data_IF_554526350595
#
_entry.id   IF_554526350595
#
_cell.length_a   1.000
_cell.length_b   1.000
_cell.length_c   1.000
_cell.angle_alpha   90.00
_cell.angle_beta   90.00
_cell.angle_gamma   90.00
#
_symmetry.space_group_name_H-M   'P 1'
#
loop_
_entity.id
_entity.type
_entity.pdbx_description
1 polymer ?
#
# COMPACT_ATOMS: atom_id res chain seq x y z
N UNK A 1 -8.05 -23.17 75.38
CA UNK A 1 -8.58 -22.31 74.39
C UNK A 1 -9.12 -21.36 75.19
N UNK A 2 -8.36 -20.51 75.86
CA UNK A 2 -6.83 -19.53 75.23
C UNK A 2 -7.70 -18.73 74.79
N UNK A 3 -7.95 -17.48 74.90
CA UNK A 3 -8.10 -16.21 73.87
C UNK A 3 -7.40 -15.70 72.93
N UNK A 4 -6.80 -14.75 72.60
CA UNK A 4 -6.73 -13.80 71.55
C UNK A 4 -6.59 -12.62 71.91
N UNK A 5 -5.33 -11.49 71.75
CA UNK A 5 -5.38 -10.37 71.65
C UNK A 5 -4.08 -9.66 70.35
N UNK A 6 -4.29 -9.01 69.42
CA UNK A 6 -3.50 -7.93 68.88
C UNK A 6 -2.23 -7.72 68.77
N UNK A 7 -1.72 -6.47 68.18
CA UNK A 7 -0.27 -6.18 67.82
C UNK A 7 0.29 -4.69 68.07
N UNK A 8 1.33 -4.21 68.19
CA UNK A 8 1.67 -2.84 67.56
C UNK A 8 3.17 -3.19 67.65
N UNK A 9 3.65 -2.30 66.13
CA UNK A 9 5.06 -2.28 66.11
C UNK A 9 6.02 -0.85 66.95
N UNK A 10 7.89 -1.14 66.93
CA UNK A 10 8.05 -0.14 67.72
C UNK A 10 9.69 0.25 67.10
N UNK A 11 10.52 1.24 67.43
CA UNK A 11 10.70 1.91 66.07
C UNK A 11 12.48 2.29 66.25
N UNK A 12 13.30 3.24 64.93
CA UNK A 12 14.29 3.54 64.53
C UNK A 12 15.38 3.00 64.08
N UNK A 13 15.97 3.04 62.85
CA UNK A 13 16.47 4.63 63.26
C UNK A 13 17.54 4.67 61.65
N UNK A 14 17.52 5.96 61.28
CA UNK A 14 18.92 6.14 60.32
C UNK A 14 19.91 7.21 60.59
N UNK A 15 21.07 7.55 60.08
CA UNK A 15 21.30 7.00 58.66
C UNK A 15 23.04 6.61 58.62
N UNK A 16 23.42 5.83 57.73
CA UNK A 16 25.11 6.45 57.67
C UNK A 16 25.61 5.32 56.26
N UNK A 17 26.35 5.98 55.90
CA UNK A 17 27.62 5.53 54.85
C UNK A 17 27.60 5.03 53.42
N UNK A 18 28.05 5.56 52.91
CA UNK A 18 28.23 5.12 50.99
C UNK A 18 29.58 4.78 50.88
N UNK A 19 30.12 3.32 50.62
CA UNK A 19 31.17 3.56 49.37
C UNK A 19 30.78 3.12 48.44
N UNK A 20 32.16 3.50 47.25
CA UNK A 20 31.90 3.20 46.00
C UNK A 20 33.45 1.91 45.88
N UNK A 21 32.62 1.15 44.76
CA UNK A 21 34.18 0.84 44.19
C UNK A 21 34.24 0.04 43.07
N UNK A 22 35.12 0.02 42.43
CA UNK A 22 35.19 -1.19 40.92
C UNK A 22 36.37 -1.70 41.47
N UNK A 23 37.50 -2.59 40.35
CA UNK A 23 36.90 -2.36 39.07
C UNK A 23 37.66 -3.70 38.47
N UNK A 24 37.08 -4.59 37.20
CA UNK A 24 37.69 -5.11 36.05
C UNK A 24 38.19 -6.51 36.28
N UNK A 25 38.88 -7.10 35.86
CA UNK A 25 39.71 -8.66 35.55
C UNK A 25 40.80 -8.93 34.78
N UNK A 26 41.52 -10.07 35.41
CA UNK A 26 42.56 -10.66 35.29
C UNK A 26 42.66 -11.69 35.17
N UNK A 27 44.05 -12.19 34.37
CA UNK A 27 43.76 -14.26 33.79
C UNK A 27 45.11 -14.32 33.65
N UNK A 28 46.01 -15.63 34.56
CA UNK A 28 47.51 -16.36 34.51
C UNK A 28 47.67 -16.16 33.42
N UNK A 29 48.91 -16.18 32.81
CA UNK A 29 50.06 -16.40 31.96
C UNK A 29 51.24 -17.27 31.30
N UNK A 30 51.10 -18.08 30.74
CA UNK A 30 52.55 -18.72 29.80
C UNK A 30 53.11 -19.57 30.65
N UNK A 31 53.91 -20.85 29.78
CA UNK A 31 55.22 -20.50 29.15
C UNK A 31 55.57 -21.81 28.16
N UNK A 32 55.77 -21.80 26.91
CA UNK A 32 56.43 -22.11 26.51
C UNK A 32 56.55 -22.66 24.84
N UNK A 33 56.88 -21.24 23.71
CA UNK A 33 58.73 -21.62 23.13
C UNK A 33 58.70 -22.03 22.08
N UNK A 34 58.46 -21.83 21.02
CA UNK A 34 59.32 -22.04 19.73
C UNK A 34 59.24 -21.06 18.58
N UNK A 35 60.60 -21.17 17.66
CA UNK A 35 60.32 -19.72 16.78
C UNK A 35 59.55 -20.05 16.00
N UNK A 36 59.11 -18.62 15.28
CA UNK A 36 59.65 -17.64 13.78
C UNK A 36 60.27 -18.95 12.40
N UNK A 37 60.29 -18.50 11.37
CA UNK A 37 60.39 -16.74 11.31
C UNK A 37 59.04 -16.46 10.13
N UNK A 38 59.06 -15.09 9.70
CA UNK A 38 58.27 -14.41 8.47
C UNK A 38 59.63 -14.31 7.38
N UNK A 39 58.93 -14.36 5.99
CA UNK A 39 59.86 -13.53 4.91
C UNK A 39 58.93 -13.10 3.90
N UNK A 40 59.40 -11.76 3.92
CA UNK A 40 58.88 -11.28 2.38
C UNK A 40 59.33 -11.73 0.99
N UNK A 41 59.03 -10.94 -0.41
CA UNK A 41 58.74 -11.69 -2.03
C UNK A 41 60.34 -11.01 -2.31
N UNK A 42 60.81 -11.72 -3.63
CA UNK A 42 62.04 -11.48 -4.10
C UNK A 42 61.40 -12.06 -5.85
N UNK A 43 62.22 -10.85 -6.96
CA UNK A 43 61.44 -11.69 -7.99
C UNK A 43 62.61 -12.12 -8.87
N UNK A 44 62.35 -11.76 -10.11
CA UNK A 44 63.00 -12.05 -11.63
C UNK A 44 63.22 -13.04 -12.70
N UNK A 45 62.15 -12.84 -13.73
CA UNK A 45 62.21 -12.90 -15.34
C UNK A 45 62.90 -14.11 -15.69
N UNK A 46 63.11 -14.15 -17.25
CA UNK A 46 62.58 -15.79 -18.10
C UNK A 46 63.99 -15.71 -19.20
N UNK A 47 63.67 -17.28 -19.83
CA UNK A 47 63.77 -16.33 -21.40
C UNK A 47 63.51 -16.45 -22.58
N UNK A 48 62.94 -15.96 -23.26
CA UNK A 48 62.31 -15.93 -24.90
C UNK A 48 61.36 -16.98 -25.67
N UNK A 49 60.80 -16.84 -26.27
CA UNK A 49 60.13 -15.65 -27.42
C UNK A 49 58.84 -16.50 -28.19
N UNK A 50 59.22 -15.89 -30.01
CA UNK A 50 59.38 -14.44 -30.29
C UNK A 50 58.41 -14.72 -31.36
N UNK A 51 57.97 -13.59 -32.49
CA UNK A 51 57.52 -12.30 -32.43
C UNK A 51 57.22 -11.73 -33.25
N UNK A 52 56.57 -10.10 -32.94
CA UNK A 52 56.01 -9.23 -34.08
C UNK A 52 54.18 -8.99 -34.74
N UNK A 53 54.01 -8.31 -35.19
CA UNK A 53 54.55 -6.96 -35.53
C UNK A 53 53.39 -6.03 -36.20
N UNK A 54 53.21 -4.76 -35.73
CA UNK A 54 53.59 -3.61 -34.72
C UNK A 54 52.91 -2.72 -34.86
N UNK A 55 53.17 -1.11 -34.72
CA UNK A 55 52.61 0.21 -34.94
C UNK A 55 53.17 0.92 -35.97
N UNK A 56 52.62 2.16 -35.91
CA UNK A 56 52.85 3.45 -35.60
C UNK A 56 51.28 4.34 -35.86
N UNK A 57 51.76 5.28 -34.43
CA UNK A 57 52.13 6.31 -33.82
C UNK A 57 52.09 7.78 -34.02
N UNK A 58 51.38 8.73 -33.55
CA UNK A 58 50.99 9.87 -34.05
C UNK A 58 51.64 10.79 -33.73
N UNK A 59 51.23 12.06 -34.35
CA UNK A 59 51.99 13.24 -33.28
C UNK A 59 50.82 14.74 -33.58
N UNK A 60 51.09 15.49 -32.42
CA UNK A 60 49.97 16.58 -32.97
C UNK A 60 50.70 18.27 -32.72
N UNK A 61 50.29 19.11 -31.53
CA UNK A 61 48.81 19.88 -31.88
C UNK A 61 48.83 21.14 -31.91
N UNK A 62 47.89 21.87 -32.14
CA UNK A 62 47.36 23.32 -31.53
C UNK A 62 46.13 23.64 -30.91
N UNK A 63 46.26 24.44 -29.74
CA UNK A 63 45.42 26.09 -29.31
C UNK A 63 44.56 26.55 -30.22
N UNK A 64 43.55 27.43 -29.67
CA UNK A 64 44.05 27.97 -28.65
C UNK A 64 42.52 28.48 -28.05
N UNK A 65 42.35 29.20 -26.66
CA UNK A 65 41.27 29.78 -26.06
C UNK A 65 39.74 30.48 -26.21
N UNK A 66 39.21 30.52 -25.43
CA UNK A 66 38.80 31.29 -23.89
C UNK A 66 38.02 31.41 -23.82
N UNK A 67 36.77 31.51 -22.40
CA UNK A 67 35.93 32.10 -22.26
C UNK A 67 34.51 32.04 -21.82
N UNK A 68 34.52 32.21 -20.79
CA UNK A 68 33.25 32.54 -19.98
C UNK A 68 31.98 33.06 -20.31
N UNK A 69 30.56 32.57 -19.21
CA UNK A 69 29.24 32.96 -20.00
C UNK A 69 29.01 35.06 -18.83
N UNK A 70 27.47 35.40 -18.58
CA UNK A 70 26.57 34.42 -18.89
C UNK A 70 25.47 35.91 -19.75
N UNK A 71 24.11 35.40 -20.45
CA UNK A 71 23.69 36.69 -20.03
C UNK A 71 22.22 36.74 -21.27
N UNK A 72 21.20 36.83 -20.65
CA UNK A 72 19.61 36.34 -21.47
C UNK A 72 19.05 37.61 -22.63
N UNK A 73 18.62 37.65 -23.45
CA UNK A 73 17.78 38.60 -24.25
C UNK A 73 16.07 37.85 -24.55
N UNK A 74 15.00 38.62 -23.74
CA UNK A 74 14.06 38.10 -24.52
C UNK A 74 13.43 38.66 -25.80
N UNK A 75 12.14 38.24 -25.80
CA UNK A 75 11.31 38.85 -27.39
C UNK A 75 9.90 38.87 -26.52
N UNK A 76 9.12 40.00 -27.42
CA UNK A 76 7.96 40.19 -26.92
C UNK A 76 6.86 39.17 -27.39
N UNK A 77 5.54 39.89 -26.68
CA UNK A 77 4.61 39.12 -26.65
C UNK A 77 3.54 39.77 -28.08
N UNK A 78 2.96 38.67 -28.64
CA UNK A 78 2.30 39.08 -29.71
C UNK A 78 0.55 38.36 -29.83
N UNK A 79 -0.32 38.23 -29.34
CA UNK A 79 -1.27 37.82 -29.01
C UNK A 79 -2.40 38.64 -30.68
N UNK A 80 -2.54 37.31 -31.01
CA UNK A 80 -4.05 37.90 -31.74
C UNK A 80 -5.36 36.56 -31.83
N UNK A 81 -6.70 36.94 -31.23
CA UNK A 81 -7.28 35.56 -30.76
C UNK A 81 -9.12 35.76 -32.35
N UNK A 82 -9.03 34.81 -33.08
CA UNK A 82 -10.38 34.83 -33.81
C UNK A 82 -10.32 33.84 -34.61
N UNK A 83 -11.74 32.96 -34.27
CA UNK A 83 -12.47 32.39 -35.19
C UNK A 83 -11.67 30.91 -35.39
N UNK A 84 -12.09 29.76 -34.71
CA UNK A 84 -12.85 28.82 -35.52
C UNK A 84 -14.02 28.34 -34.38
N UNK A 85 -15.63 28.51 -34.47
CA UNK A 85 -16.39 27.64 -33.50
C UNK A 85 -16.98 26.95 -34.04
N UNK A 86 -17.21 25.79 -34.41
CA UNK A 86 -18.31 24.56 -34.93
C UNK A 86 -17.14 23.27 -34.97
N UNK A 87 -18.39 22.47 -33.82
CA UNK A 87 -18.68 20.80 -33.97
C UNK A 87 -19.21 20.14 -33.11
N UNK A 88 -19.67 20.68 -32.22
CA UNK A 88 -20.23 20.47 -31.45
C UNK A 88 -22.17 19.51 -31.61
N UNK A 89 -21.41 18.30 -32.65
CA UNK A 89 -22.63 17.43 -32.98
C UNK A 89 -22.07 15.79 -34.03
N UNK A 90 -21.18 15.57 -32.84
CA UNK A 90 -21.27 13.75 -33.40
C UNK A 90 -21.75 13.07 -31.99
N UNK A 91 -22.93 12.81 -32.19
CA UNK A 91 -23.77 11.37 -31.15
C UNK A 91 -22.90 10.37 -31.61
N UNK A 92 -21.94 9.89 -29.93
CA UNK A 92 -21.07 8.64 -29.78
C UNK A 92 -22.37 7.53 -29.55
N UNK A 93 -22.29 6.83 -30.90
CA UNK A 93 -23.15 5.21 -30.73
C UNK A 93 -22.53 4.23 -30.22
N UNK A 94 -21.95 4.57 -29.13
CA UNK A 94 -21.68 3.27 -28.50
C UNK A 94 -22.03 3.59 -26.43
N UNK A 95 -23.56 3.44 -26.49
CA UNK A 95 -24.19 3.20 -25.49
C UNK A 95 -25.04 1.99 -25.22
N UNK A 96 -25.11 1.36 -25.45
CA UNK A 96 -25.86 0.42 -25.67
C UNK A 96 -26.24 -0.22 -23.95
N UNK A 97 -27.34 -0.22 -23.31
CA UNK A 97 -27.45 -0.67 -21.90
C UNK A 97 -27.11 -1.83 -21.67
N UNK A 98 -26.01 -2.79 -21.05
CA UNK A 98 -25.65 -4.00 -20.61
C UNK A 98 -27.09 -4.54 -20.31
N UNK A 99 -27.61 -5.19 -20.35
CA UNK A 99 -28.75 -5.95 -19.87
C UNK A 99 -28.27 -6.65 -18.19
N UNK A 100 -29.25 -6.17 -17.39
CA UNK A 100 -28.91 -6.78 -16.10
C UNK A 100 -28.41 -8.00 -16.10
N UNK A 101 -27.39 -8.73 -15.41
CA UNK A 101 -26.73 -10.56 -14.93
C UNK A 101 -27.78 -11.08 -14.61
N UNK A 102 -28.41 -12.04 -15.07
CA UNK A 102 -29.44 -12.88 -14.80
C UNK A 102 -29.21 -13.30 -12.78
N UNK A 103 -29.65 -13.66 -12.49
CA UNK A 103 -29.79 -13.82 -10.56
C UNK A 103 -29.29 -15.33 -10.50
N UNK A 104 -27.44 -15.34 -10.33
CA UNK A 104 -27.28 -16.08 -10.11
C UNK A 104 -27.02 -16.63 -9.04
N UNK A 105 -27.39 -18.09 -8.44
CA UNK A 105 -27.96 -19.04 -7.19
C UNK A 105 -26.66 -18.53 -6.35
N UNK A 106 -27.18 -18.50 -5.40
CA UNK A 106 -25.82 -18.64 -4.30
C UNK A 106 -25.49 -20.39 -4.11
N UNK A 107 -24.48 -20.91 -3.75
CA UNK A 107 -24.31 -21.91 -3.01
C UNK A 107 -25.15 -22.30 -2.18
N UNK A 108 -25.50 -23.35 -1.69
CA UNK A 108 -26.24 -23.62 -0.55
C UNK A 108 -25.70 -23.71 0.56
N UNK A 109 -25.83 -23.38 1.72
CA UNK A 109 -24.91 -22.73 2.88
C UNK A 109 -24.40 -21.82 2.93
N UNK A 110 -24.72 -20.72 2.12
CA UNK A 110 -24.69 -19.17 2.17
C UNK A 110 -25.52 -18.64 3.31
N UNK A 111 -24.70 -17.89 4.57
CA UNK A 111 -25.47 -17.02 5.46
C UNK A 111 -26.19 -16.26 4.62
N UNK A 112 -28.04 -15.91 4.98
CA UNK A 112 -28.68 -14.57 4.85
C UNK A 112 -28.38 -13.53 5.42
N UNK A 113 -28.45 -12.05 4.86
CA UNK A 113 -28.62 -11.05 5.94
C UNK A 113 -29.83 -10.87 6.12
N UNK A 114 -30.03 -10.49 7.50
CA UNK A 114 -30.86 -9.70 8.32
C UNK A 114 -32.13 -8.83 7.18
N UNK A 115 -33.07 -9.01 7.00
CA UNK A 115 -34.25 -7.72 6.10
C UNK A 115 -34.02 -6.73 7.02
N UNK A 116 -33.83 -5.88 6.55
CA UNK A 116 -33.90 -4.14 6.98
C UNK A 116 -35.46 -4.33 7.47
N UNK A 117 -35.85 -3.22 8.48
CA UNK A 117 -37.14 -3.21 8.74
C UNK A 117 -37.78 -1.91 7.36
N UNK A 118 -39.42 -1.77 6.89
CA UNK A 118 -39.87 -1.31 5.55
C UNK A 118 -40.17 0.48 6.24
N UNK A 119 -39.77 1.24 6.37
CA UNK A 119 -40.63 2.71 5.99
C UNK A 119 -39.24 3.83 5.66
N UNK A 120 -39.74 4.83 4.47
CA UNK A 120 -41.00 5.20 4.59
C UNK A 120 -41.42 5.85 3.32
N UNK A 121 -42.39 6.52 2.87
CA UNK A 121 -42.38 6.88 1.25
C UNK A 121 -41.71 7.37 0.89
N UNK A 122 -41.14 7.88 -0.22
CA UNK A 122 -40.34 8.72 -0.86
C UNK A 122 -41.68 9.78 -1.95
N UNK A 123 -41.99 11.31 -1.48
CA UNK A 123 -42.93 12.09 -1.80
C UNK A 123 -41.88 12.60 -3.56
N UNK A 124 -42.93 12.62 -4.52
CA UNK A 124 -41.81 12.76 -6.22
C UNK A 124 -42.18 14.76 -5.95
N UNK A 125 -40.96 15.18 -6.08
CA UNK A 125 -41.23 16.73 -6.51
C UNK A 125 -40.40 16.61 -8.16
N UNK A 126 -41.44 18.02 -8.68
CA UNK A 126 -41.12 18.14 -10.02
C UNK A 126 -39.63 18.53 -10.40
N UNK A 127 -38.76 18.45 -11.14
CA UNK A 127 -37.97 19.39 -12.18
C UNK A 127 -38.29 20.55 -12.50
N UNK A 128 -37.67 21.38 -12.66
CA UNK A 128 -37.76 22.75 -13.11
C UNK A 128 -36.31 23.20 -13.69
N UNK A 129 -36.07 23.86 -15.06
CA UNK A 129 -34.70 23.80 -15.38
C UNK A 129 -34.51 25.17 -15.19
N UNK A 130 -32.45 24.87 -15.37
CA UNK A 130 -31.93 26.34 -14.90
C UNK A 130 -31.67 26.79 -16.34
N UNK A 131 -31.64 28.04 -16.25
CA UNK A 131 -31.27 28.65 -17.71
C UNK A 131 -30.06 29.52 -17.51
N UNK A 132 -28.97 29.03 -18.41
CA UNK A 132 -27.37 30.03 -18.22
C UNK A 132 -27.48 31.64 -18.55
N UNK A 133 -26.53 32.39 -17.06
CA UNK A 133 -26.30 33.73 -17.41
C UNK A 133 -24.56 33.37 -17.34
N UNK A 134 -23.71 34.34 -18.09
CA UNK A 134 -22.70 34.15 -17.69
C UNK A 134 -22.12 35.07 -17.17
N UNK A 135 -20.59 34.91 -16.14
CA UNK A 135 -19.96 35.66 -15.55
C UNK A 135 -18.92 36.53 -16.46
N UNK A 136 -19.23 38.09 -16.09
CA UNK A 136 -18.31 38.78 -16.96
C UNK A 136 -17.03 38.46 -15.36
N UNK A 137 -15.79 39.12 -15.68
CA UNK A 137 -14.59 39.40 -14.73
C UNK A 137 -14.56 40.51 -14.82
N UNK A 138 -14.85 41.40 -14.02
CA UNK A 138 -13.74 43.00 -13.31
C UNK A 138 -13.09 43.12 -12.37
N UNK A 139 -11.90 43.27 -13.14
CA UNK A 139 -10.62 44.02 -11.97
C UNK A 139 -11.04 45.48 -11.65
N UNK A 140 -11.14 45.54 -10.29
CA UNK A 140 -10.84 46.78 -9.54
C UNK A 140 -9.51 46.40 -8.80
N UNK A 141 -9.36 48.19 -8.39
CA UNK A 141 -8.45 48.05 -7.08
C UNK A 141 -8.37 47.69 -5.55
N UNK A 142 -7.39 47.48 -4.65
CA UNK A 142 -7.92 47.36 -3.32
C UNK A 142 -7.91 49.01 -2.93
N UNK A 143 -9.02 48.86 -1.91
CA UNK A 143 -9.41 49.72 -0.82
C UNK A 143 -8.92 49.85 0.69
N UNK A 144 -8.86 50.36 1.76
CA UNK A 144 -7.98 50.83 2.47
C UNK A 144 -8.81 50.74 3.43
N UNK A 145 -7.87 49.71 4.91
CA UNK A 145 -8.15 49.33 6.08
C UNK A 145 -9.59 50.50 6.70
N UNK A 146 -10.57 50.19 7.38
CA UNK A 146 -11.25 50.86 8.59
C UNK A 146 -11.67 49.65 9.16
N UNK A 147 -11.35 49.85 10.80
CA UNK A 147 -12.40 49.17 11.89
C UNK A 147 -12.76 49.43 12.03
N UNK A 148 -14.19 48.56 11.91
CA UNK A 148 -15.58 48.82 12.70
C UNK A 148 -15.76 47.63 14.17
N UNK A 149 -16.01 47.73 14.49
CA UNK A 149 -16.58 46.53 15.87
C UNK A 149 -17.92 45.83 15.38
N UNK A 150 -18.20 44.84 15.88
CA UNK A 150 -19.07 44.00 15.99
C UNK A 150 -20.17 44.03 14.83
N UNK A 151 -20.33 43.08 14.44
CA UNK A 151 -21.97 41.64 14.35
C UNK A 151 -21.57 40.59 14.18
N UNK A 152 -21.60 39.76 15.18
CA UNK A 152 -21.86 37.83 14.67
C UNK A 152 -22.85 37.30 13.63
N UNK A 153 -22.26 37.27 12.54
CA UNK A 153 -23.52 36.50 11.91
C UNK A 153 -23.56 34.97 12.15
N UNK A 154 -25.21 34.87 13.11
CA UNK A 154 -24.88 32.85 13.25
C UNK A 154 -25.51 32.42 11.92
N UNK A 155 -24.23 32.33 10.85
CA UNK A 155 -24.37 31.27 9.80
C UNK A 155 -24.89 30.11 10.23
N UNK A 156 -26.31 29.68 9.91
CA UNK A 156 -26.81 28.23 9.81
C UNK A 156 -26.49 27.78 8.85
N UNK A 157 -25.34 27.51 8.87
CA UNK A 157 -25.11 26.15 7.81
C UNK A 157 -26.11 25.18 7.58
N UNK A 158 -27.10 25.21 7.06
CA UNK A 158 -27.45 24.12 6.48
C UNK A 158 -27.17 23.66 5.29
N UNK A 159 -25.84 22.42 5.76
CA UNK A 159 -25.19 21.57 4.39
C UNK A 159 -26.08 20.93 4.07
N UNK A 160 -26.90 21.24 2.64
CA UNK A 160 -27.40 20.81 2.22
C UNK A 160 -26.75 19.37 1.27
N UNK A 161 -26.98 18.23 1.51
CA UNK A 161 -26.19 16.84 1.08
C UNK A 161 -26.13 16.64 0.01
N UNK A 162 -24.26 16.91 -0.57
CA UNK A 162 -24.07 16.82 -1.93
C UNK A 162 -24.41 15.42 -2.42
N UNK A 163 -25.02 15.28 -3.71
CA UNK A 163 -25.27 14.35 -4.71
C UNK A 163 -24.97 12.81 -4.12
N UNK A 164 -25.85 12.35 -3.59
CA UNK A 164 -25.26 10.99 -2.82
C UNK A 164 -24.45 10.07 -4.47
N UNK A 165 -23.01 10.04 -4.39
CA UNK A 165 -22.57 9.46 -4.92
C UNK A 165 -22.17 7.80 -4.43
N UNK A 166 -24.18 7.12 -4.60
CA UNK A 166 -24.00 5.79 -4.05
C UNK A 166 -23.63 4.52 -5.29
N UNK A 167 -21.96 4.76 -4.59
CA UNK A 167 -21.72 3.27 -5.19
C UNK A 167 -22.62 2.43 -4.14
N UNK A 168 -23.82 1.44 -4.55
CA UNK A 168 -24.30 0.55 -3.39
C UNK A 168 -23.57 -0.67 -3.04
N UNK A 169 -23.40 0.19 -1.68
CA UNK A 169 -22.92 -1.47 -0.78
C UNK A 169 -24.09 -2.50 -0.54
N UNK A 170 -23.69 -3.06 -2.38
CA UNK A 170 -25.57 -3.98 -2.21
C UNK A 170 -24.99 -5.42 -1.02
N UNK A 171 -25.95 -5.88 -0.53
CA UNK A 171 -26.02 -6.81 0.23
C UNK A 171 -26.52 -7.67 -0.94
N UNK A 172 -25.98 -8.98 -1.15
CA UNK A 172 -25.83 -9.84 -2.28
C UNK A 172 -25.22 -9.67 -3.02
N UNK A 173 -24.04 -8.55 -3.29
CA UNK A 173 -23.03 -9.02 -4.62
C UNK A 173 -21.98 -9.47 -3.76
N UNK A 174 -21.11 -10.35 -4.93
CA UNK A 174 -20.05 -11.16 -4.26
C UNK A 174 -19.05 -10.56 -4.13
N UNK A 175 -18.10 -10.77 -3.74
CA UNK A 175 -16.76 -10.20 -2.87
C UNK A 175 -16.36 -9.79 -4.31
N UNK A 176 -15.75 -8.88 -3.96
CA UNK A 176 -14.99 -8.14 -5.27
C UNK A 176 -13.59 -7.76 -4.67
N UNK A 177 -12.78 -7.44 -5.75
CA UNK A 177 -11.14 -7.28 -5.39
C UNK A 177 -10.70 -5.87 -6.43
N UNK A 178 -10.76 -4.63 -6.10
CA UNK A 178 -10.02 -3.62 -6.84
C UNK A 178 -8.71 -3.68 -6.91
N UNK A 179 -7.55 -3.91 -7.91
CA UNK A 179 -6.24 -3.32 -7.75
C UNK A 179 -6.15 -2.07 -7.42
N UNK A 180 -5.47 -1.54 -6.41
CA UNK A 180 -4.99 0.01 -6.23
C UNK A 180 -3.79 0.25 -7.01
N UNK A 181 -2.90 -0.82 -6.22
CA UNK A 181 -1.71 -0.75 -7.26
C UNK A 181 -0.83 -1.77 -7.13
N UNK A 182 0.46 -2.19 -8.07
CA UNK A 182 0.23 -3.44 -8.09
C UNK A 182 2.57 -3.10 -8.36
N UNK A 183 3.25 -2.51 -8.31
CA UNK A 183 4.35 -2.23 -9.02
C UNK A 183 5.71 -1.64 -7.32
N UNK A 184 6.30 -3.08 -7.17
CA UNK A 184 7.58 -2.55 -6.50
C UNK A 184 8.56 -2.70 -6.91
N UNK A 185 9.83 -2.14 -5.87
CA UNK A 185 9.75 -1.15 -4.76
C UNK A 185 9.34 0.35 -4.89
N UNK A 186 9.35 0.65 -6.04
CA UNK A 186 8.36 1.68 -6.67
C UNK A 186 7.61 1.53 -7.93
N UNK A 187 6.84 2.78 -8.23
CA UNK A 187 5.92 2.74 -9.26
C UNK A 187 6.48 3.47 -10.70
N UNK A 188 6.15 2.71 -11.56
CA UNK A 188 6.37 3.41 -12.47
C UNK A 188 5.40 4.95 -13.09
N UNK A 189 5.67 5.41 -14.16
CA UNK A 189 4.99 6.95 -14.53
C UNK A 189 3.73 6.16 -14.94
N UNK A 190 2.80 6.82 -13.83
CA UNK A 190 1.40 6.59 -13.60
C UNK A 190 1.04 5.64 -13.10
N UNK A 191 1.71 4.66 -12.54
CA UNK A 191 1.44 3.36 -11.72
C UNK A 191 0.78 3.62 -10.29
N UNK A 192 0.59 2.55 -9.38
CA UNK A 192 1.15 2.73 -7.90
C UNK A 192 1.61 1.32 -7.30
N UNK A 193 2.20 1.88 -5.86
CA UNK A 193 2.66 0.72 -5.30
C UNK A 193 1.81 -0.41 -4.24
N UNK A 194 1.96 -1.31 -4.15
CA UNK A 194 0.84 -2.67 -3.79
C UNK A 194 -0.52 -1.85 -2.85
N UNK A 195 -0.98 -1.93 -3.11
CA UNK A 195 -2.73 -1.54 -2.52
C UNK A 195 -3.92 -2.73 -3.03
N UNK A 196 -4.67 -2.95 -2.61
CA UNK A 196 -5.88 -3.71 -2.92
C UNK A 196 -6.93 -3.30 -2.02
N UNK A 197 -8.59 -3.25 -2.47
CA UNK A 197 -9.43 -2.87 -1.99
C UNK A 197 -10.60 -3.79 -2.12
N UNK A 198 -11.07 -4.56 -0.92
CA UNK A 198 -11.53 -5.74 -0.98
C UNK A 198 -13.00 -5.01 -0.73
N UNK A 199 -13.91 -5.68 -1.43
CA UNK A 199 -15.55 -4.95 -1.06
C UNK A 199 -16.47 -6.05 -0.97
N UNK A 200 -17.29 -6.51 0.25
CA UNK A 200 -18.35 -7.67 0.54
C UNK A 200 -19.18 -7.33 1.75
N UNK A 201 -20.61 -7.50 1.34
CA UNK A 201 -21.32 -7.22 2.22
C UNK A 201 -20.93 -6.42 3.44
N UNK A 202 -21.43 -5.41 2.96
CA UNK A 202 -21.62 -3.86 3.88
C UNK A 202 -19.91 -3.44 4.33
N UNK A 203 -19.23 -4.41 3.90
CA UNK A 203 -17.81 -4.18 4.12
C UNK A 203 -16.70 -3.69 2.96
N UNK A 204 -16.37 -2.35 3.19
CA UNK A 204 -15.14 -2.10 2.47
C UNK A 204 -13.34 -2.25 3.31
N UNK A 205 -12.78 -3.20 3.06
CA UNK A 205 -11.16 -3.32 3.11
C UNK A 205 -9.69 -2.99 2.01
N UNK A 206 -9.45 -2.47 3.09
CA UNK A 206 -8.04 -2.28 2.01
C UNK A 206 -7.00 -2.85 2.70
N UNK A 207 -6.35 -3.63 1.89
CA UNK A 207 -5.28 -4.47 1.95
C UNK A 207 -3.91 -3.72 1.30
N UNK A 208 -2.76 -3.24 2.18
CA UNK A 208 -1.68 -2.17 1.77
C UNK A 208 -2.41 -1.08 1.75
N UNK A 209 -0.79 -0.18 1.59
CA UNK A 209 -1.08 1.30 1.19
C UNK A 209 0.14 2.13 0.46
N UNK A 210 0.36 1.28 -0.49
CA UNK A 210 1.65 2.07 -1.07
C UNK A 210 1.41 3.56 -1.61
N UNK A 211 2.74 3.93 -2.19
CA UNK A 211 2.66 5.08 -3.41
C UNK A 211 1.60 5.40 -4.29
N UNK A 212 0.75 5.80 -4.13
CA UNK A 212 -0.42 6.28 -5.23
C UNK A 212 -1.74 5.70 -5.12
N UNK A 213 -1.98 4.64 -4.23
CA UNK A 213 -2.82 3.75 -3.37
C UNK A 213 -4.21 4.81 -3.12
N UNK A 214 -3.76 5.81 -2.10
CA UNK A 214 -4.67 6.14 -1.64
C UNK A 214 -5.46 7.61 -2.71
N UNK A 215 -5.14 7.80 -3.60
CA UNK A 215 -5.00 8.90 -4.20
C UNK A 215 -6.04 8.00 -5.56
N UNK A 216 -5.99 6.86 -5.79
CA UNK A 216 -6.87 5.62 -6.50
C UNK A 216 -8.12 5.05 -5.90
N UNK A 217 -7.94 4.74 -4.22
CA UNK A 217 -8.86 4.48 -3.01
C UNK A 217 -10.40 5.46 -3.41
N UNK A 218 -10.17 6.94 -3.76
CA UNK A 218 -11.00 7.87 -3.96
C UNK A 218 -11.93 7.65 -4.93
N UNK A 219 -11.29 6.96 -6.10
CA UNK A 219 -12.10 6.42 -7.66
C UNK A 219 -13.10 5.53 -7.30
N UNK A 220 -12.91 4.97 -6.07
CA UNK A 220 -13.59 3.04 -5.97
C UNK A 220 -14.71 3.60 -4.86
N UNK A 221 -14.22 4.07 -3.72
CA UNK A 221 -14.67 4.20 -2.40
C UNK A 221 -14.44 5.86 -1.97
N UNK A 222 -15.15 6.54 -1.17
CA UNK A 222 -15.46 7.23 -0.09
C UNK A 222 -14.66 6.95 1.16
N UNK A 223 -13.21 7.59 1.66
CA UNK A 223 -12.58 7.09 3.24
C UNK A 223 -14.05 7.31 3.97
N UNK A 224 -14.84 7.57 4.10
CA UNK A 224 -15.50 7.50 5.45
C UNK A 224 -16.21 5.97 5.25
N UNK A 225 -16.61 5.87 4.42
CA UNK A 225 -16.77 3.78 4.28
C UNK A 225 -16.08 3.13 4.52
N UNK A 226 -14.57 3.63 4.37
CA UNK A 226 -13.49 2.35 4.09
C UNK A 226 -13.62 2.23 5.62
N UNK A 227 -13.57 0.53 6.05
CA UNK A 227 -14.34 -0.51 6.68
C UNK A 227 -13.10 -0.39 7.90
N UNK A 228 -11.89 -0.27 7.47
CA UNK A 228 -10.62 -1.19 7.93
C UNK A 228 -9.42 -0.95 7.23
N UNK A 229 -8.08 -0.90 7.64
CA UNK A 229 -6.66 -0.95 6.70
C UNK A 229 -6.31 -2.44 7.19
N UNK A 230 -5.68 -3.37 6.38
CA UNK A 230 -4.59 -4.58 7.19
C UNK A 230 -3.14 -4.00 6.38
N UNK A 231 -2.39 -4.21 6.95
CA UNK A 231 -0.75 -4.00 6.46
C UNK A 231 0.09 -5.12 6.66
N UNK A 232 0.60 -5.98 5.75
CA UNK A 232 1.16 -6.93 5.47
C UNK A 232 2.49 -7.29 6.37
N UNK A 233 3.26 -5.79 5.93
CA UNK A 233 4.46 -5.42 6.40
C UNK A 233 4.78 -4.28 6.21
N UNK A 234 6.04 -3.38 6.56
CA UNK A 234 6.50 -2.55 7.03
C UNK A 234 6.96 -1.66 5.80
N UNK A 235 7.85 -2.22 4.61
CA UNK A 235 8.74 -1.44 3.95
C UNK A 235 7.68 -0.67 2.93
N UNK A 236 8.12 0.48 2.60
CA UNK A 236 7.30 1.90 2.39
C UNK A 236 6.85 1.59 1.45
N UNK A 237 6.79 0.51 0.27
CA UNK A 237 6.25 0.59 -1.21
C UNK A 237 4.69 0.10 -0.61
N UNK A 238 4.93 -0.67 0.91
CA UNK A 238 3.41 -0.85 1.49
C UNK A 238 2.53 -0.14 2.34
N UNK A 239 3.04 0.81 2.97
CA UNK A 239 2.76 1.94 3.53
C UNK A 239 2.85 3.59 3.78
N UNK A 240 3.37 3.96 2.94
CA UNK A 240 3.48 5.39 2.53
C UNK A 240 2.07 6.40 2.49
N UNK A 241 1.52 5.56 1.84
CA UNK A 241 0.47 6.42 1.06
C UNK A 241 -0.62 6.74 2.61
N UNK A 242 -0.47 5.97 3.31
CA UNK A 242 -1.26 5.73 4.92
C UNK A 242 -0.93 7.34 5.58
N UNK A 243 0.09 7.48 5.39
CA UNK A 243 0.02 8.87 6.15
C UNK A 243 -0.70 9.73 5.41
N UNK A 244 -0.97 9.70 4.07
CA UNK A 244 -2.03 10.57 3.37
C UNK A 244 -3.37 10.25 3.91
N UNK A 245 -3.45 8.95 3.82
CA UNK A 245 -5.09 8.76 4.16
C UNK A 245 -5.66 9.02 5.93
N UNK A 246 -4.53 9.66 6.65
CA UNK A 246 -5.07 10.54 7.87
C UNK A 246 -5.91 11.88 7.37
N UNK A 247 -4.85 12.83 6.36
CA UNK A 247 -5.69 13.37 6.02
C UNK A 247 -7.03 13.70 5.51
N UNK A 248 -6.94 12.34 4.51
CA UNK A 248 -8.18 11.59 4.09
C UNK A 248 -9.25 11.61 4.48
N UNK A 249 -9.14 11.18 5.67
CA UNK A 249 -9.90 10.53 6.65
C UNK A 249 -10.21 11.71 7.54
N UNK A 250 -9.81 12.80 7.68
CA UNK A 250 -9.89 14.22 8.63
C UNK A 250 -11.14 15.24 7.62
N UNK A 251 -10.71 14.58 6.27
CA UNK A 251 -11.80 15.71 5.43
C UNK A 251 -13.25 14.49 5.19
N UNK A 252 -13.20 13.51 4.79
CA UNK A 252 -13.88 12.80 4.34
C UNK A 252 -14.92 12.43 5.49
N UNK A 253 -14.51 11.85 6.61
CA UNK A 253 -15.02 11.73 7.62
C UNK A 253 -15.06 12.20 9.05
N UNK A 254 -16.04 13.79 9.15
CA UNK A 254 -15.43 14.06 9.93
C UNK A 254 -16.31 13.44 11.11
N UNK A 255 -16.29 13.55 12.37
CA UNK A 255 -16.91 12.91 12.98
C UNK A 255 -17.17 11.14 13.12
N UNK A 256 -16.35 10.62 12.48
CA UNK A 256 -16.19 9.23 12.93
C UNK A 256 -15.69 8.67 13.84
N UNK A 257 -15.50 7.46 14.35
CA UNK A 257 -14.65 6.70 15.24
C UNK A 257 -13.09 6.22 13.91
N UNK A 258 -12.17 7.02 14.91
CA UNK A 258 -11.16 6.35 13.97
C UNK A 258 -10.57 5.19 13.33
N UNK A 259 -10.58 5.35 11.97
CA UNK A 259 -10.35 3.74 10.95
C UNK A 259 -9.19 3.17 11.93
N UNK A 260 -9.96 1.87 11.97
CA UNK A 260 -8.71 1.31 12.38
C UNK A 260 -7.50 0.42 11.30
N UNK A 261 -6.25 0.82 11.87
CA UNK A 261 -5.28 0.51 10.79
C UNK A 261 -4.28 -0.94 11.53
N UNK A 262 -4.48 -2.48 11.12
CA UNK A 262 -4.31 -3.24 11.86
C UNK A 262 -2.55 -3.75 11.16
N UNK A 263 -1.78 -3.71 11.96
CA UNK A 263 -0.25 -3.90 11.22
C UNK A 263 0.88 -4.52 11.90
N UNK A 264 1.60 -5.11 11.76
CA UNK A 264 2.76 -6.18 12.41
C UNK A 264 2.74 -5.48 13.78
N UNK A 265 2.85 -6.10 14.86
CA UNK A 265 2.97 -5.80 15.99
C UNK A 265 4.86 -6.23 16.48
N UNK A 266 4.73 -6.18 18.20
CA UNK A 266 6.22 -6.06 18.56
C UNK A 266 7.53 -5.06 18.74
N UNK A 267 8.48 -5.38 18.32
CA UNK A 267 9.64 -4.57 18.81
C UNK A 267 10.52 -4.13 17.31
N UNK A 268 9.48 -4.63 16.32
CA UNK A 268 9.66 -3.88 15.05
C UNK A 268 10.11 -2.10 15.06
N UNK A 269 11.16 -1.97 14.80
CA UNK A 269 11.77 -0.24 14.92
C UNK A 269 10.80 0.45 14.26
N UNK A 270 10.72 0.32 12.72
CA UNK A 270 10.46 0.67 11.39
C UNK A 270 8.49 0.72 11.92
N UNK A 271 8.09 -0.11 12.90
CA UNK A 271 6.57 0.83 13.19
C UNK A 271 6.76 1.79 13.82
N UNK A 272 7.24 2.82 13.61
CA UNK A 272 7.53 4.04 14.17
C UNK A 272 7.00 4.94 12.67
N UNK A 273 7.09 3.99 11.53
CA UNK A 273 6.80 4.82 10.04
C UNK A 273 5.02 4.57 10.13
N UNK A 274 4.43 3.85 10.82
CA UNK A 274 2.70 3.99 11.01
C UNK A 274 2.26 4.78 11.41
N UNK A 275 3.12 4.80 13.19
CA UNK A 275 2.42 5.89 13.93
C UNK A 275 2.02 7.02 13.65
N UNK A 276 0.57 7.27 13.67
CA UNK A 276 -0.31 8.96 13.58
C UNK A 276 0.51 9.51 13.90
N UNK A 277 0.46 10.79 13.02
CA UNK A 277 0.59 12.49 13.31
C UNK A 277 -0.32 12.49 14.48
N UNK A 278 0.52 13.70 15.55
CA UNK A 278 -0.46 14.50 16.77
C UNK A 278 -2.11 14.77 15.53
N UNK A 279 -2.11 14.91 14.58
CA UNK A 279 -3.28 15.62 13.91
C UNK A 279 -3.86 14.07 13.71
N UNK A 280 -3.11 13.13 12.96
CA UNK A 280 -3.65 11.70 12.33
C UNK A 280 -4.24 11.26 13.58
N UNK A 281 -4.14 11.20 14.68
CA UNK A 281 -4.30 10.15 16.11
C UNK A 281 -6.07 10.46 16.41
N UNK A 282 -6.80 11.38 15.65
CA UNK A 282 -7.82 11.61 15.85
C UNK A 282 -8.70 10.54 14.96
N UNK A 283 -8.12 10.58 13.35
CA UNK A 283 -8.81 9.95 12.31
C UNK A 283 -8.67 8.21 12.05
N UNK A 284 -7.27 8.07 12.27
CA UNK A 284 -6.87 6.58 12.33
C UNK A 284 -6.58 6.05 13.96
N UNK A 285 -6.55 4.60 14.05
CA UNK A 285 -6.29 4.09 15.20
C UNK A 285 -5.32 2.74 14.64
N UNK A 286 -3.42 3.13 14.82
CA UNK A 286 -2.91 1.84 14.83
C UNK A 286 -3.02 1.16 15.89
N UNK A 287 -3.16 -0.88 15.41
CA UNK A 287 -3.77 -1.89 15.80
C UNK A 287 -2.76 -3.03 15.52
N UNK A 288 -2.17 -3.87 16.57
CA UNK A 288 -1.39 -4.52 16.14
C UNK A 288 -2.38 -5.55 15.71
N UNK A 289 -1.45 -6.27 14.82
CA UNK A 289 -2.32 -7.65 13.59
C UNK A 289 -2.55 -8.83 14.53
N UNK A 290 -3.93 -8.85 14.74
CA UNK A 290 -4.24 -10.07 15.36
C UNK A 290 -4.05 -11.81 14.18
N UNK A 291 -2.66 -12.31 14.58
CA UNK A 291 -2.10 -13.52 14.14
C UNK A 291 -2.44 -14.70 14.53
N UNK A 292 -2.86 -14.92 15.37
CA UNK A 292 -3.10 -15.81 16.18
C UNK A 292 -4.45 -16.67 16.03
N UNK A 293 -5.59 -15.14 16.43
CA UNK A 293 -7.14 -15.25 16.94
C UNK A 293 -7.25 -15.20 15.23
N UNK A 294 -7.09 -14.60 14.27
CA UNK A 294 -7.96 -13.70 13.26
C UNK A 294 -8.43 -12.32 13.87
N UNK A 295 -8.80 -11.88 12.40
CA UNK A 295 -9.86 -10.41 12.63
C UNK A 295 -11.18 -10.74 12.04
N UNK A 296 -12.31 -10.32 12.62
CA UNK A 296 -13.37 -10.24 12.58
C UNK A 296 -13.57 -9.08 11.44
N UNK A 297 -13.71 -8.75 10.33
CA UNK A 297 -14.45 -6.87 9.94
C UNK A 297 -15.66 -7.40 9.24
N UNK A 298 -16.95 -7.26 10.39
CA UNK A 298 -17.90 -7.56 10.06
C UNK A 298 -18.47 -9.03 9.38
N UNK A 299 -18.83 -9.12 8.39
CA UNK A 299 -19.38 -10.53 8.33
C UNK A 299 -17.94 -11.25 7.52
N UNK A 300 -16.94 -10.64 7.29
CA UNK A 300 -15.57 -11.62 6.78
C UNK A 300 -14.84 -11.66 7.82
N UNK A 301 -14.15 -13.04 8.07
CA UNK A 301 -12.97 -13.32 8.65
C UNK A 301 -11.68 -13.17 7.95
N UNK A 302 -10.71 -12.97 8.46
CA UNK A 302 -8.94 -13.19 8.03
C UNK A 302 -8.32 -13.72 9.05
N UNK A 303 -7.89 -14.51 8.40
CA UNK A 303 -7.02 -15.61 9.09
C UNK A 303 -5.95 -15.32 8.69
N UNK A 304 -4.24 -15.31 9.38
CA UNK A 304 -2.52 -15.10 8.78
C UNK A 304 -1.80 -16.41 8.74
N UNK A 305 -1.19 -16.19 7.60
CA UNK A 305 0.19 -17.01 7.75
C UNK A 305 1.54 -16.25 7.68
N UNK A 306 2.67 -16.15 8.47
CA UNK A 306 4.06 -15.95 8.21
C UNK A 306 4.57 -16.14 6.66
N UNK A 307 4.97 -15.24 6.04
CA UNK A 307 5.88 -15.42 4.71
C UNK A 307 7.50 -15.35 5.34
N UNK A 308 7.86 -16.06 3.60
CA UNK A 308 8.96 -16.25 3.96
C UNK A 308 9.57 -14.46 3.58
N UNK A 309 10.46 -13.78 4.28
CA UNK A 309 10.29 -12.35 3.81
C UNK A 309 11.26 -11.45 4.69
N UNK A 310 12.27 -11.03 4.68
CA UNK A 310 13.43 -10.39 5.68
C UNK A 310 12.63 -9.60 6.96
N UNK A 311 11.41 -8.95 6.75
CA UNK A 311 11.09 -7.98 7.35
C UNK A 311 9.70 -9.40 8.19
N UNK A 312 9.12 -9.09 9.67
CA UNK A 312 7.57 -9.30 9.89
C UNK A 312 6.19 -8.99 8.84
N UNK A 313 6.47 -10.11 7.83
CA UNK A 313 5.17 -9.52 7.08
C UNK A 313 4.15 -10.94 7.09
N UNK A 314 2.73 -10.84 6.33
CA UNK A 314 1.77 -11.74 6.72
C UNK A 314 0.71 -12.09 5.59
N UNK A 315 0.60 -13.17 5.01
CA UNK A 315 -0.17 -13.47 3.74
C UNK A 315 -1.48 -13.73 4.59
N UNK A 316 -2.49 -13.15 3.53
CA UNK A 316 -3.83 -13.33 4.51
C UNK A 316 -5.11 -13.51 4.15
N UNK A 317 -5.90 -14.58 4.62
CA UNK A 317 -6.68 -14.90 4.15
C UNK A 317 -8.20 -14.74 4.21
N UNK A 318 -9.03 -14.20 3.63
CA UNK A 318 -10.31 -13.53 3.65
C UNK A 318 -11.59 -13.99 3.26
N UNK A 319 -12.47 -14.43 3.81
CA UNK A 319 -13.45 -15.08 3.40
C UNK A 319 -14.87 -14.80 3.82
N UNK A 320 -16.15 -14.64 3.34
CA UNK A 320 -17.20 -14.21 3.95
C UNK A 320 -17.92 -15.29 4.13
N UNK A 321 -17.69 -16.97 4.64
CA UNK A 321 -18.08 -17.90 4.70
C UNK A 321 -18.92 -18.90 3.06
N UNK A 322 -18.18 -17.73 2.28
CA UNK A 322 -19.29 -18.36 0.54
C UNK A 322 -18.15 -18.19 -0.35
N UNK A 323 -17.26 -17.64 -0.33
CA UNK A 323 -15.95 -17.26 -0.94
C UNK A 323 -14.36 -17.30 -0.22
N UNK A 324 -13.82 -17.37 -0.92
CA UNK A 324 -12.33 -17.07 -0.37
C UNK A 324 -11.57 -16.19 -1.04
N UNK A 325 -11.04 -15.51 -0.91
CA UNK A 325 -9.46 -14.58 -1.55
C UNK A 325 -8.13 -14.62 -1.11
N UNK A 326 -7.14 -15.08 -0.88
CA UNK A 326 -6.16 -15.02 -0.17
C UNK A 326 -4.87 -13.82 -1.05
N UNK A 327 -4.24 -13.17 -0.43
CA UNK A 327 -3.19 -12.54 -0.85
C UNK A 327 -2.07 -13.04 0.12
N UNK A 328 -1.25 -13.25 -0.82
CA UNK A 328 0.18 -13.63 -0.06
C UNK A 328 1.08 -12.66 0.49
N UNK A 329 0.50 -11.80 0.72
CA UNK A 329 1.99 -10.74 0.36
C UNK A 329 2.95 -10.69 0.00
N UNK A 330 4.06 -10.00 0.17
CA UNK A 330 5.73 -10.34 0.11
C UNK A 330 5.66 -11.75 0.27
N UNK A 331 6.37 -12.76 -0.46
CA UNK A 331 6.88 -13.91 0.41
C UNK A 331 8.04 -14.81 -0.64
N UNK A 332 9.18 -15.12 -0.58
CA UNK A 332 9.97 -16.29 -0.98
C UNK A 332 9.64 -17.49 -0.78
N UNK A 333 10.20 -18.20 -1.55
CA UNK A 333 9.62 -20.07 -1.50
C UNK A 333 10.87 -20.70 -0.36
N UNK A 334 10.77 -20.21 0.85
CA UNK A 334 11.15 -20.43 1.72
C UNK A 334 9.93 -21.02 2.52
N UNK A 335 9.12 -20.73 2.11
CA UNK A 335 7.33 -20.95 3.13
C UNK A 335 6.62 -21.68 2.11
N UNK A 336 5.97 -22.76 2.85
CA UNK A 336 5.46 -23.28 1.78
C UNK A 336 3.48 -22.70 1.76
N UNK A 337 2.70 -21.99 1.21
CA UNK A 337 1.91 -21.16 1.39
C UNK A 337 0.69 -22.12 0.95
N UNK A 338 1.00 -23.27 0.09
CA UNK A 338 0.04 -23.80 -0.55
C UNK A 338 -1.12 -24.63 0.42
N UNK A 339 -0.70 -25.01 1.71
CA UNK A 339 -1.90 -25.53 2.98
C UNK A 339 -3.01 -24.54 3.19
N UNK A 340 -2.28 -22.96 3.19
CA UNK A 340 -3.05 -22.09 3.72
C UNK A 340 -4.12 -21.36 2.85
N UNK A 341 -3.50 -21.06 1.01
CA UNK A 341 -3.96 -20.93 0.07
C UNK A 341 -5.28 -22.02 -0.36
N UNK A 342 -5.25 -23.32 0.04
CA UNK A 342 -5.76 -24.32 -0.43
C UNK A 342 -7.46 -23.97 -0.30
N UNK A 343 -7.78 -24.30 -1.52
CA UNK A 343 -9.26 -24.17 -2.09
C UNK A 343 -9.42 -22.41 -2.79
N UNK A 344 -9.16 -21.86 -2.61
CA UNK A 344 -9.59 -20.39 -2.56
C UNK A 344 -10.14 -20.34 -4.01
N UNK A 345 -11.11 -19.44 -4.13
CA UNK A 345 -11.76 -18.67 -4.87
C UNK A 345 -10.81 -18.00 -6.37
N UNK A 346 -9.77 -17.26 -5.32
CA UNK A 346 -8.63 -15.93 -6.17
C UNK A 346 -7.55 -16.19 -5.13
N UNK A 347 -6.52 -16.67 -5.60
CA UNK A 347 -5.27 -16.25 -5.03
C UNK A 347 -4.66 -15.14 -5.74
N UNK A 348 -4.38 -14.07 -4.55
CA UNK A 348 -3.40 -12.56 -5.21
C UNK A 348 -2.11 -13.04 -4.97
N UNK A 349 -0.97 -13.48 -5.63
CA UNK A 349 0.17 -13.57 -5.34
C UNK A 349 1.28 -12.24 -5.54
N UNK A 350 2.45 -12.89 -5.27
CA UNK A 350 3.62 -11.78 -5.52
C UNK A 350 4.01 -12.65 -6.64
N UNK A 351 4.89 -11.55 -7.75
CA UNK A 351 5.37 -12.48 -9.13
C UNK A 351 6.26 -11.38 -9.35
N UNK A 352 7.51 -11.03 -8.43
CA UNK A 352 8.69 -9.52 -8.48
C UNK A 352 8.77 -10.28 -9.50
N UNK A 353 9.27 -11.67 -9.73
CA UNK A 353 10.14 -11.84 -10.92
C UNK A 353 10.20 -12.73 -11.56
N UNK A 354 10.08 -12.81 -12.64
CA UNK A 354 10.03 -14.22 -13.97
C UNK A 354 11.76 -14.82 -13.93
N UNK A 355 11.41 -16.17 -14.66
CA UNK A 355 12.60 -16.63 -15.11
C UNK A 355 13.80 -16.47 -15.12
N UNK A 356 13.75 -15.63 -15.66
CA UNK A 356 14.81 -14.54 -16.73
C UNK A 356 15.55 -13.49 -15.34
N UNK A 357 15.05 -12.98 -14.29
CA UNK A 357 15.37 -12.08 -13.28
C UNK A 357 15.88 -12.56 -12.08
N UNK A 358 14.95 -13.84 -11.84
CA UNK A 358 14.96 -13.88 -10.20
C UNK A 358 16.33 -14.49 -9.61
N UNK A 359 16.89 -14.31 -10.36
CA UNK A 359 18.80 -15.09 -9.91
C UNK A 359 19.45 -14.97 -8.75
N UNK A 360 19.16 -13.90 -7.77
CA UNK A 360 18.74 -13.42 -6.41
C UNK A 360 17.60 -12.72 -5.68
N UNK A 361 16.52 -13.66 -5.94
CA UNK A 361 15.34 -13.66 -5.26
C UNK A 361 15.72 -13.71 -3.54
N UNK A 362 15.58 -12.79 -2.71
CA UNK A 362 15.17 -13.49 -1.18
C UNK A 362 14.12 -12.65 -0.79
N UNK A 363 13.34 -13.17 -0.27
CA UNK A 363 11.90 -12.96 0.13
C UNK A 363 10.43 -12.66 -1.39
N UNK A 364 11.10 -13.46 -2.00
CA UNK A 364 10.37 -13.03 -3.31
C UNK A 364 10.37 -13.84 -4.32
N UNK A 365 9.14 -14.08 -4.99
CA UNK A 365 8.84 -15.22 -5.99
C UNK A 365 8.97 -14.87 -7.70
N UNK A 366 9.39 -15.86 -8.39
CA UNK A 366 8.65 -15.69 -9.53
C UNK A 366 7.24 -15.94 -9.91
N UNK A 367 7.03 -15.59 -11.51
CA UNK A 367 5.70 -15.95 -11.61
C UNK A 367 5.79 -17.40 -11.77
N UNK A 368 6.38 -18.71 -12.30
CA UNK A 368 6.43 -20.05 -12.45
C UNK A 368 6.17 -20.70 -10.78
N UNK A 369 6.71 -19.89 -9.72
CA UNK A 369 7.04 -20.47 -8.46
C UNK A 369 5.06 -19.80 -8.05
N UNK A 370 4.66 -18.63 -8.20
CA UNK A 370 3.00 -18.53 -7.85
C UNK A 370 2.26 -19.12 -8.30
N UNK A 371 2.52 -19.61 -10.10
CA UNK A 371 1.76 -20.85 -10.54
C UNK A 371 1.59 -22.10 -9.75
N UNK A 372 2.78 -22.50 -9.76
CA UNK A 372 3.51 -23.66 -9.00
C UNK A 372 2.33 -23.84 -7.29
N UNK A 373 2.59 -22.68 -6.85
CA UNK A 373 1.94 -22.42 -5.36
C UNK A 373 0.20 -22.61 -5.56
N UNK A 374 0.03 -21.75 -6.89
CA UNK A 374 -1.85 -22.18 -7.11
C UNK A 374 -2.43 -23.34 -7.56
N UNK A 375 -1.63 -23.88 -8.26
CA UNK A 375 -1.79 -25.50 -8.63
C UNK A 375 -1.31 -26.44 -7.46
N UNK A 376 -0.41 -26.52 -6.59
CA UNK A 376 -0.70 -27.38 -5.35
C UNK A 376 -1.66 -26.63 -4.48
N UNK A 377 -2.22 -25.33 -4.32
CA UNK A 377 -3.02 -25.01 -3.45
C UNK A 377 -4.58 -25.55 -4.24
N UNK A 378 -4.58 -26.00 -5.18
CA UNK A 378 -5.95 -26.28 -6.08
C UNK A 378 -6.88 -25.11 -6.38
N UNK A 379 -6.10 -23.95 -6.44
CA UNK A 379 -7.11 -22.63 -6.15
C UNK A 379 -7.79 -22.26 -7.51
N UNK A 380 -8.66 -21.47 -8.14
CA UNK A 380 -9.94 -21.22 -8.96
C UNK A 380 -9.02 -20.89 -10.12
N UNK A 381 -8.85 -19.68 -9.78
CA UNK A 381 -7.58 -18.65 -10.40
C UNK A 381 -6.62 -17.95 -9.12
N UNK A 382 -5.56 -17.44 -10.39
CA UNK A 382 -4.38 -16.82 -9.61
C UNK A 382 -4.40 -15.51 -10.39
N UNK A 383 -4.22 -14.22 -9.38
CA UNK A 383 -4.29 -13.02 -9.73
C UNK A 383 -2.55 -12.59 -9.58
N UNK A 384 -1.88 -12.20 -10.38
CA UNK A 384 -0.32 -11.64 -10.32
C UNK A 384 -0.16 -9.94 -9.86
N UNK A 385 0.20 -10.31 -9.20
CA UNK A 385 0.88 -8.72 -8.44
C UNK A 385 1.92 -8.48 -8.01
N UNK A 386 2.64 -7.08 -7.55
CA UNK A 386 4.06 -7.08 -7.03
C UNK A 386 4.82 -7.26 -8.12
N UNK A 387 4.75 -6.24 -9.12
CA UNK A 387 5.80 -6.74 -10.65
C UNK A 387 7.33 -5.65 -9.95
N UNK A 388 8.14 -5.89 -10.57
CA UNK A 388 9.43 -5.36 -10.98
C UNK A 388 8.95 -3.92 -11.73
N UNK A 389 8.77 -2.62 -11.69
CA UNK A 389 8.51 -1.25 -12.92
C UNK A 389 9.22 -2.16 -14.47
N UNK A 390 10.41 -2.50 -14.10
CA UNK A 390 11.29 -3.15 -15.46
C UNK A 390 10.71 -4.31 -16.18
N UNK A 391 9.60 -5.26 -15.32
CA UNK A 391 9.61 -6.08 -15.91
C UNK A 391 7.89 -6.43 -17.25
N UNK A 392 8.06 -6.26 -17.84
CA UNK A 392 6.73 -6.34 -18.97
C UNK A 392 5.45 -7.41 -17.79
N UNK A 393 4.29 -7.20 -17.22
CA UNK A 393 3.44 -7.76 -16.76
C UNK A 393 2.88 -8.95 -17.64
N UNK A 394 3.04 -9.12 -19.05
CA UNK A 394 2.48 -9.96 -19.67
C UNK A 394 3.59 -11.70 -19.88
N UNK A 395 5.13 -10.70 -19.39
CA UNK A 395 5.94 -12.50 -19.55
C UNK A 395 5.90 -12.76 -18.09
N UNK A 396 5.41 -12.64 -16.85
CA UNK A 396 4.78 -13.01 -15.97
C UNK A 396 3.71 -13.85 -16.14
N UNK A 397 2.69 -13.10 -17.31
CA UNK A 397 1.16 -13.83 -17.18
C UNK A 397 1.87 -15.46 -18.34
N UNK A 398 2.66 -14.81 -19.41
CA UNK A 398 2.66 -15.88 -20.19
C UNK A 398 3.60 -17.20 -19.40
N UNK A 399 4.72 -16.72 -18.27
CA UNK A 399 4.85 -18.25 -17.61
C UNK A 399 4.66 -18.42 -16.71
N UNK A 400 3.42 -17.45 -15.82
CA UNK A 400 2.45 -18.31 -15.10
C UNK A 400 1.60 -19.38 -15.38
N UNK A 401 1.10 -18.99 -16.73
CA UNK A 401 -0.62 -19.65 -17.34
C UNK A 401 0.38 -20.81 -18.10
N UNK A 402 1.59 -20.64 -18.45
CA UNK A 402 2.26 -22.48 -18.71
C UNK A 402 1.75 -23.49 -17.72
N UNK A 403 2.25 -23.11 -16.45
CA UNK A 403 2.20 -23.68 -15.55
C UNK A 403 0.84 -23.89 -14.80
N UNK A 404 -0.30 -22.76 -14.58
CA UNK A 404 -1.49 -22.82 -13.92
C UNK A 404 -2.06 -22.25 -15.13
N UNK A 405 -3.28 -22.23 -15.91
CA UNK A 405 -4.02 -21.61 -17.51
C UNK A 405 -4.63 -20.87 -16.76
N UNK A 406 -5.27 -20.61 -15.44
CA UNK A 406 -6.05 -19.98 -14.91
C UNK A 406 -5.85 -18.45 -14.02
N UNK A 407 -4.56 -18.02 -14.54
CA UNK A 407 -3.74 -17.05 -14.26
C UNK A 407 -4.04 -15.78 -15.05
N UNK A 408 -3.84 -14.47 -14.52
CA UNK A 408 -4.19 -13.08 -15.16
C UNK A 408 -3.16 -12.31 -14.45
N UNK A 409 -2.37 -11.38 -15.03
CA UNK A 409 -2.10 -10.54 -14.48
C UNK A 409 -2.57 -9.49 -13.88
N UNK A 410 -2.44 -8.72 -12.52
CA UNK A 410 -3.24 -7.67 -11.97
C UNK A 410 -3.20 -6.46 -12.83
N UNK A 411 -4.32 -5.79 -13.49
CA UNK A 411 -4.32 -4.46 -14.07
C UNK A 411 -4.80 -3.86 -12.93
N UNK A 412 -3.93 -2.60 -12.95
CA UNK A 412 -4.69 -1.27 -12.23
C UNK A 412 -5.83 -1.18 -12.87
N UNK A 413 -6.43 -0.21 -11.10
CA UNK A 413 -8.11 0.47 -11.60
C UNK A 413 -9.18 -1.07 -11.27
N UNK A 414 -8.93 -2.25 -12.14
CA UNK A 414 -9.81 -3.10 -12.51
C UNK A 414 -9.90 -3.84 -11.22
N UNK A 415 -11.80 -4.08 -11.42
CA UNK A 415 -12.37 -5.06 -10.33
C UNK A 415 -12.72 -6.53 -10.72
N UNK A 416 -12.29 -7.29 -9.75
CA UNK A 416 -12.47 -9.02 -10.47
C UNK A 416 -13.03 -9.32 -9.44
N UNK A 417 -14.28 -10.06 -9.20
CA UNK A 417 -15.10 -10.66 -8.44
C UNK A 417 -14.49 -12.00 -8.10
N UNK A 418 -14.45 -12.40 -7.17
CA UNK A 418 -13.82 -14.29 -6.38
C UNK A 418 -14.82 -14.98 -6.39
#
# INVERSE_FOLDING_TARGET
>A
MMAASEAEPGPGSRPGGWPRAQSEPQAPRSSQILRATSATPTPIIPPRGTSGAALPSSPGPSRAESGLSPGPRGVHAGANAQNLHLLLTRRCRFCAPLAPPKPQQYPPGCPRPPIPPRGAACCEHRASRPTHRHLRLALHRPLTARQTRGHTPRVCATVRATPSFQFPIREGLPMLVTVLGRYSPYAPVGGACPGLLVQARGVALMLDGGPGTVARLQMQVPAAHLTAVLVSHLHHDHIADLHCLQYLMADQAPGREPLPIYAPGGDNPDRRWLEPSSFGARWVRLLPLPVDEGLAVGPLRVTFARTDHPEPCWAMRITDGCRTLVYTADTGAGVDLAPFARGADLLIAESTFVAANGQNRRGHLTAAEAADLALRAGVRRLLLTHFLPSTPAAEAEAEARAIFPPAEAAVEMRTYPV
#
